data_IF_831536123671
#
_entry.id   IF_831536123671
#
_cell.length_a   1.000
_cell.length_b   1.000
_cell.length_c   1.000
_cell.angle_alpha   90.00
_cell.angle_beta   90.00
_cell.angle_gamma   90.00
#
_symmetry.space_group_name_H-M   'P 1'
#
loop_
_entity.id
_entity.type
_entity.pdbx_description
1 polymer ?
#
# COMPACT_ATOMS: atom_id res chain seq x y z
N UNK A 1 8.91 -9.71 -23.04
CA UNK A 1 9.76 -10.01 -21.79
C UNK A 1 8.95 -10.09 -20.91
N UNK A 2 8.93 -11.12 -19.72
CA UNK A 2 8.10 -11.53 -18.94
C UNK A 2 8.54 -10.35 -17.27
N UNK A 3 7.92 -9.96 -16.72
CA UNK A 3 7.91 -8.71 -15.68
C UNK A 3 7.47 -9.11 -14.32
N UNK A 4 7.99 -8.66 -13.54
CA UNK A 4 7.85 -8.40 -12.09
C UNK A 4 6.94 -7.74 -11.35
N UNK A 5 5.10 -7.75 -11.71
CA UNK A 5 4.38 -6.88 -11.23
C UNK A 5 4.00 -6.36 -9.77
N UNK A 6 4.02 -5.33 -8.87
CA UNK A 6 3.82 -4.71 -7.47
C UNK A 6 2.68 -4.40 -7.61
N UNK A 7 1.97 -4.78 -7.22
CA UNK A 7 0.34 -4.05 -6.41
C UNK A 7 0.69 -3.81 -5.23
N UNK A 8 -0.03 -2.14 -5.28
CA UNK A 8 0.03 -1.66 -3.51
C UNK A 8 -0.87 -0.97 -2.98
N UNK A 9 -1.41 -1.54 -1.84
CA UNK A 9 -2.72 -1.07 -1.94
C UNK A 9 -3.31 -1.13 -0.19
N UNK A 10 -4.23 -0.60 0.67
CA UNK A 10 -4.22 -0.60 1.89
C UNK A 10 -4.85 -2.46 2.22
N UNK A 11 -5.32 -2.66 1.26
CA UNK A 11 -6.15 -3.93 1.45
C UNK A 11 -6.44 -4.62 0.07
N UNK A 12 -5.90 -5.59 0.03
CA UNK A 12 -6.28 -7.01 -1.10
C UNK A 12 -6.87 -8.64 -0.86
N UNK A 13 -8.71 -7.45 0.00
CA UNK A 13 -9.31 -8.78 0.29
C UNK A 13 -11.11 -8.77 0.18
N UNK A 14 -11.91 -9.78 0.24
CA UNK A 14 -13.22 -10.18 -0.22
C UNK A 14 -13.45 -9.38 -1.55
N UNK A 15 -14.59 -8.85 -2.01
CA UNK A 15 -15.27 -8.46 -3.16
C UNK A 15 -15.57 -7.22 -3.45
N UNK A 16 -14.19 -6.00 -2.60
CA UNK A 16 -14.55 -4.99 -3.07
C UNK A 16 -13.80 -4.60 -4.67
N UNK A 17 -13.90 -3.42 -4.72
CA UNK A 17 -14.20 -3.06 -6.30
C UNK A 17 -12.50 -2.93 -6.15
N UNK A 18 -11.52 -2.22 -5.50
CA UNK A 18 -10.11 -2.33 -5.63
C UNK A 18 -9.78 -3.71 -5.89
N UNK A 19 -10.04 -4.68 -4.90
CA UNK A 19 -9.35 -5.99 -4.75
C UNK A 19 -9.95 -6.88 -6.38
N UNK A 20 -10.76 -6.97 -6.22
CA UNK A 20 -11.62 -7.18 -7.61
C UNK A 20 -11.38 -6.96 -8.79
N UNK A 21 -10.86 -5.36 -9.08
CA UNK A 21 -10.02 -4.74 -10.55
C UNK A 21 -8.50 -5.43 -11.00
N UNK A 22 -8.22 -4.95 -9.31
CA UNK A 22 -6.50 -5.82 -9.00
C UNK A 22 -6.83 -7.71 -9.65
N UNK A 23 -7.48 -8.13 -9.44
CA UNK A 23 -7.39 -9.36 -9.47
C UNK A 23 -7.48 -9.57 -11.15
N UNK A 24 -8.09 -9.09 -11.45
CA UNK A 24 -8.81 -8.77 -12.94
C UNK A 24 -7.49 -8.28 -14.04
N UNK A 25 -6.76 -7.26 -13.67
CA UNK A 25 -5.38 -6.64 -13.99
C UNK A 25 -4.34 -7.81 -14.07
N UNK A 26 -4.13 -8.58 -12.56
CA UNK A 26 -3.28 -9.56 -12.87
C UNK A 26 -3.73 -11.06 -13.86
N UNK A 27 -4.68 -11.00 -13.91
CA UNK A 27 -5.51 -12.33 -14.56
C UNK A 27 -4.66 -12.04 -16.53
N UNK A 28 -5.31 -10.26 -16.45
CA UNK A 28 -4.62 -10.03 -18.10
C UNK A 28 -2.87 -10.34 -18.28
N UNK A 29 -2.34 -9.85 -16.47
CA UNK A 29 -1.25 -9.72 -17.09
C UNK A 29 -0.46 -10.85 -17.05
N UNK A 30 -1.02 -11.74 -16.59
CA UNK A 30 -0.45 -13.62 -16.67
C UNK A 30 -0.93 -13.96 -17.87
N UNK A 31 -1.88 -13.60 -18.47
CA UNK A 31 -1.24 -13.86 -20.48
C UNK A 31 -0.57 -13.36 -20.89
N UNK A 32 0.43 -12.37 -20.47
CA UNK A 32 1.59 -12.63 -21.37
C UNK A 32 2.37 -12.65 -20.24
N UNK A 33 2.71 -13.61 -19.17
CA UNK A 33 3.39 -13.89 -18.72
C UNK A 33 4.49 -12.90 -17.75
N UNK A 34 3.60 -11.91 -17.32
CA UNK A 34 4.02 -11.37 -15.95
C UNK A 34 3.44 -11.88 -14.69
N UNK A 35 4.43 -11.91 -13.87
CA UNK A 35 3.61 -12.05 -12.57
C UNK A 35 3.59 -11.02 -11.75
N UNK A 36 2.32 -11.35 -10.54
CA UNK A 36 1.91 -10.86 -10.17
C UNK A 36 2.18 -10.68 -8.35
N UNK A 37 2.57 -9.39 -7.75
CA UNK A 37 2.83 -9.49 -6.20
C UNK A 37 2.02 -8.56 -5.43
N UNK A 38 1.78 -8.36 -4.52
CA UNK A 38 0.43 -8.05 -3.14
C UNK A 38 1.44 -7.04 -2.42
N UNK A 39 1.36 -5.87 -2.35
CA UNK A 39 1.75 -5.39 -0.96
C UNK A 39 0.46 -4.85 -0.61
N UNK A 40 -0.18 -5.11 0.94
CA UNK A 40 -0.62 -4.33 1.55
C UNK A 40 -1.03 -4.78 3.24
N UNK A 41 -1.77 -4.14 3.91
CA UNK A 41 -2.13 -4.15 4.67
C UNK A 41 -3.13 -5.76 5.13
N UNK A 42 -3.87 -5.68 4.72
CA UNK A 42 -4.89 -6.75 4.48
C UNK A 42 -4.69 -7.48 3.38
N UNK A 43 -4.71 -8.84 3.33
CA UNK A 43 -4.54 -9.60 1.59
C UNK A 43 -5.10 -10.82 2.21
N UNK A 44 -6.08 -11.65 1.22
CA UNK A 44 -6.54 -12.94 1.31
C UNK A 44 -5.78 -13.29 -0.19
N UNK A 45 -4.42 -12.89 -1.02
CA UNK A 45 -3.70 -13.90 -1.84
C UNK A 45 -2.92 -14.25 -0.89
N UNK A 46 -2.43 -15.21 -1.65
CA UNK A 46 -1.52 -16.36 -1.48
C UNK A 46 -0.22 -16.00 -0.77
N UNK A 47 -0.38 -16.32 0.27
CA UNK A 47 1.41 -16.06 1.44
C UNK A 47 2.53 -15.83 0.43
N UNK A 48 2.84 -16.69 -0.51
CA UNK A 48 4.10 -16.87 -1.06
C UNK A 48 4.24 -15.69 -2.07
N UNK A 49 3.48 -14.51 -2.53
CA UNK A 49 3.29 -13.58 -3.56
C UNK A 49 3.16 -12.31 -2.49
N UNK A 50 2.38 -12.31 -1.22
CA UNK A 50 2.38 -11.60 -0.34
C UNK A 50 3.47 -10.63 0.25
N UNK A 51 3.15 -9.46 0.80
CA UNK A 51 4.08 -8.97 1.51
C UNK A 51 2.89 -8.11 2.46
N UNK A 52 2.44 -8.75 3.80
CA UNK A 52 1.54 -8.03 4.27
C UNK A 52 1.99 -6.95 5.41
N UNK A 53 1.97 -5.73 5.27
CA UNK A 53 2.15 -4.82 6.69
C UNK A 53 0.94 -4.73 7.07
N UNK A 54 0.67 -4.94 8.22
CA UNK A 54 -0.69 -4.55 9.43
C UNK A 54 -0.76 -3.30 9.41
N UNK A 55 0.54 -2.07 9.50
CA UNK A 55 0.20 -0.92 9.62
C UNK A 55 -0.12 -0.30 8.47
N UNK A 56 0.32 -0.64 7.48
CA UNK A 56 -0.37 -0.08 5.90
C UNK A 56 -1.95 -0.16 6.28
N UNK A 57 -2.55 -1.13 6.50
CA UNK A 57 -3.86 -1.39 6.71
C UNK A 57 -4.72 0.13 7.20
N UNK A 58 -5.81 0.53 6.26
CA UNK A 58 -6.15 1.91 6.87
C UNK A 58 -7.23 1.57 8.21
N UNK A 59 -7.70 0.25 8.78
CA UNK A 59 -8.23 0.29 9.89
C UNK A 59 -6.99 0.35 11.30
N UNK A 60 -5.63 0.29 10.49
CA UNK A 60 -4.64 0.17 11.69
C UNK A 60 -4.91 1.31 12.95
N UNK A 61 -4.93 0.65 14.21
CA UNK A 61 -5.11 1.43 15.28
C UNK A 61 -4.54 3.19 15.38
N UNK A 62 -3.02 3.29 15.06
CA UNK A 62 -2.24 4.14 14.99
C UNK A 62 -2.35 5.00 13.51
N UNK A 63 -3.24 4.59 12.54
CA UNK A 63 -3.69 5.00 11.61
C UNK A 63 -5.27 5.93 11.34
N UNK A 64 -5.94 5.36 12.59
CA UNK A 64 -7.37 5.84 12.78
C UNK A 64 -7.00 7.07 13.97
N UNK A 65 -6.09 7.24 14.69
CA UNK A 65 -5.71 7.93 15.69
C UNK A 65 -4.84 9.13 14.92
N UNK A 66 -4.28 8.76 13.94
CA UNK A 66 -3.85 10.07 12.67
C UNK A 66 -5.11 10.77 12.02
N UNK A 67 -6.30 10.09 11.62
CA UNK A 67 -7.05 10.27 10.72
C UNK A 67 -7.85 11.07 11.33
N UNK A 68 -8.54 10.88 12.78
CA UNK A 68 -9.35 11.32 14.14
C UNK A 68 -8.81 12.88 14.41
N UNK A 69 -7.59 13.11 13.98
CA UNK A 69 -6.69 14.32 14.60
C UNK A 69 -6.44 15.43 12.98
N UNK A 70 -6.48 14.70 12.12
CA UNK A 70 -5.95 15.38 10.32
C UNK A 70 -7.16 16.03 10.12
N UNK A 71 -8.05 15.39 9.78
CA UNK A 71 -9.66 15.69 9.14
C UNK A 71 -10.37 16.50 9.89
N UNK A 72 -11.14 17.68 9.48
CA UNK A 72 -11.68 18.19 9.92
C UNK A 72 -11.29 19.42 11.27
N UNK A 73 -9.95 19.54 11.33
CA UNK A 73 -9.23 20.53 12.65
C UNK A 73 -8.37 21.09 11.19
N UNK A 74 -8.79 22.21 11.49
CA UNK A 74 -7.62 23.49 10.94
C UNK A 74 -6.39 23.54 11.11
N UNK A 75 -5.52 22.85 12.21
CA UNK A 75 -4.32 23.26 11.94
C UNK A 75 -3.98 21.59 12.70
N UNK A 76 -3.23 20.79 12.84
CA UNK A 76 -2.35 19.49 13.82
C UNK A 76 -1.25 20.06 14.56
N UNK A 77 -1.02 19.54 15.57
CA UNK A 77 0.11 19.83 16.60
C UNK A 77 1.15 19.07 15.96
N UNK A 78 2.30 19.66 16.61
CA UNK A 78 3.87 18.88 16.19
C UNK A 78 3.51 17.27 16.42
N UNK A 79 2.90 16.87 17.43
CA UNK A 79 3.48 15.22 17.68
C UNK A 79 2.41 14.60 16.92
N UNK A 80 1.48 15.07 16.17
CA UNK A 80 0.68 14.54 15.47
C UNK A 80 1.29 14.05 13.96
N UNK A 81 2.25 15.66 14.09
CA UNK A 81 2.86 15.58 12.59
C UNK A 81 3.99 14.26 12.65
N UNK A 82 4.57 14.38 13.86
CA UNK A 82 5.87 13.36 14.07
C UNK A 82 5.70 11.81 14.03
N UNK A 83 4.63 11.69 14.08
CA UNK A 83 4.13 10.35 14.17
C UNK A 83 3.40 10.07 13.15
N UNK A 84 3.12 11.08 11.89
CA UNK A 84 2.97 10.47 10.69
C UNK A 84 4.23 10.25 10.24
N UNK A 85 5.35 11.71 10.22
CA UNK A 85 7.03 10.72 9.93
C UNK A 85 7.04 9.82 9.84
N UNK A 86 6.71 9.43 11.45
CA UNK A 86 7.66 7.72 11.86
C UNK A 86 6.67 6.97 11.20
N UNK A 87 5.59 7.06 10.63
CA UNK A 87 4.68 5.65 10.05
C UNK A 87 5.64 6.03 8.91
N UNK A 88 5.19 6.69 8.38
CA UNK A 88 5.74 7.44 6.53
C UNK A 88 7.15 6.45 6.33
N UNK A 89 7.91 6.92 6.91
CA UNK A 89 9.30 6.60 7.16
C UNK A 89 9.55 4.64 6.90
N UNK A 90 8.82 4.21 8.50
CA UNK A 90 8.72 3.22 8.55
C UNK A 90 7.89 2.04 7.32
N UNK A 91 6.90 2.85 6.97
CA UNK A 91 6.24 1.95 5.82
C UNK A 91 7.02 1.82 4.65
N UNK A 92 7.89 3.10 4.11
CA UNK A 92 8.98 3.62 2.79
C UNK A 92 9.78 2.35 3.29
N UNK A 93 10.56 1.78 4.31
CA UNK A 93 11.26 0.89 4.37
C UNK A 93 10.69 -0.40 4.00
N UNK A 94 9.34 -0.72 4.36
CA UNK A 94 8.32 -2.08 3.66
C UNK A 94 8.32 -2.02 2.63
N UNK A 95 7.96 -1.00 1.35
CA UNK A 95 8.38 -1.14 0.28
C UNK A 95 9.52 -1.52 -0.81
N UNK A 96 10.91 -1.50 -0.19
CA UNK A 96 11.95 -1.38 -0.56
C UNK A 96 12.16 -2.57 -0.02
N UNK A 97 11.45 -3.54 0.80
CA UNK A 97 11.61 -4.56 1.50
C UNK A 97 10.75 -5.85 0.21
N UNK A 98 9.58 -5.24 -0.06
CA UNK A 98 8.79 -5.45 -1.39
C UNK A 98 9.32 -5.66 -2.55
N UNK A 99 9.75 -4.79 -2.86
CA UNK A 99 10.81 -4.86 -4.35
C UNK A 99 11.51 -5.58 -4.03
N UNK A 100 12.46 -5.62 -3.00
CA UNK A 100 13.73 -6.47 -2.90
C UNK A 100 13.18 -8.07 -2.86
N UNK A 101 12.19 -8.49 -2.10
CA UNK A 101 11.69 -9.65 -1.83
C UNK A 101 11.23 -10.59 -3.22
N UNK A 102 10.66 -9.44 -3.75
CA UNK A 102 9.86 -10.44 -5.28
C UNK A 102 10.73 -9.83 -6.13
N UNK A 103 11.72 -8.94 -6.18
CA UNK A 103 12.41 -8.23 -7.89
C UNK A 103 11.58 -7.75 -8.74
N UNK A 104 10.54 -7.05 -7.93
CA UNK A 104 10.02 -6.11 -8.81
C UNK A 104 10.15 -5.01 -9.69
N UNK A 105 9.44 -5.07 -10.94
CA UNK A 105 10.18 -4.21 -11.69
C UNK A 105 8.88 -2.96 -11.88
N UNK A 106 8.20 -3.48 -11.61
CA UNK A 106 6.40 -2.18 -11.92
C UNK A 106 5.71 -2.14 -10.60
N UNK A 107 5.32 -0.71 -10.10
CA UNK A 107 5.09 -0.51 -9.28
C UNK A 107 3.54 -0.58 -10.14
N UNK A 108 2.14 -0.88 -9.43
CA UNK A 108 0.74 -0.74 -9.77
C UNK A 108 -0.03 0.09 -8.01
N UNK A 109 0.40 1.21 -7.65
CA UNK A 109 -0.26 1.50 -6.39
C UNK A 109 -2.07 1.91 -7.06
N UNK A 110 -2.83 1.17 -5.88
CA UNK A 110 -4.30 0.92 -6.11
C UNK A 110 -4.89 2.17 -4.97
N UNK A 111 -5.40 3.05 -5.28
CA UNK A 111 -5.87 4.04 -4.53
C UNK A 111 -5.38 4.12 -2.81
N UNK A 112 -3.86 4.27 -3.21
CA UNK A 112 -2.86 4.70 -2.32
C UNK A 112 -2.52 6.32 -2.34
N UNK A 113 -2.60 6.99 -3.61
CA UNK A 113 -2.67 8.05 -3.56
C UNK A 113 -3.41 9.54 -3.69
N UNK A 114 -4.84 8.83 -3.75
CA UNK A 114 -5.72 9.63 -4.96
C UNK A 114 -7.01 9.37 -3.59
N UNK A 115 -6.79 8.70 -2.84
CA UNK A 115 -7.98 8.65 -1.85
C UNK A 115 -6.89 8.76 -0.26
N UNK A 116 -8.04 9.68 0.69
CA UNK A 116 -6.64 9.83 2.19
C UNK A 116 -7.40 9.19 2.66
N UNK A 117 -7.12 8.07 2.40
CA UNK A 117 -8.06 6.78 3.72
C UNK A 117 -6.31 6.40 4.53
N UNK A 118 -5.35 6.56 4.14
CA UNK A 118 -3.90 6.08 4.62
C UNK A 118 -3.18 6.89 4.30
N UNK A 119 -2.98 8.26 5.21
CA UNK A 119 -1.74 9.47 4.61
C UNK A 119 -0.47 8.64 5.04
N UNK A 120 -0.22 8.40 6.04
CA UNK A 120 1.72 7.78 5.71
C UNK A 120 2.00 6.96 4.49
N UNK A 121 0.94 6.08 4.16
CA UNK A 121 1.16 5.39 3.27
C UNK A 121 1.41 5.69 1.70
N UNK A 122 1.11 6.77 1.51
CA UNK A 122 0.40 7.72 0.96
C UNK A 122 1.69 8.75 0.67
N UNK A 123 2.21 8.98 1.62
CA UNK A 123 3.59 9.88 1.63
C UNK A 123 4.46 9.16 1.55
N UNK A 124 4.96 7.60 1.99
CA UNK A 124 5.81 6.97 2.11
C UNK A 124 6.28 6.47 0.63
N UNK A 125 5.13 6.42 -0.29
CA UNK A 125 4.77 5.63 -1.33
C UNK A 125 5.01 6.93 -2.67
N UNK A 126 4.67 8.34 -2.38
CA UNK A 126 5.36 9.18 -3.32
C UNK A 126 7.13 9.37 -2.69
N UNK A 127 7.39 9.25 -1.55
CA UNK A 127 8.81 9.82 -1.41
C UNK A 127 9.37 8.39 -2.54
N UNK A 128 8.88 7.25 -2.18
CA UNK A 128 9.69 6.48 -2.91
C UNK A 128 9.55 6.22 -4.40
N UNK A 129 8.83 6.90 -4.61
CA UNK A 129 8.76 6.87 -6.62
C UNK A 129 9.04 8.19 -6.86
N UNK A 130 9.20 9.08 -5.72
CA UNK A 130 10.68 10.67 -6.53
C UNK A 130 11.71 9.80 -6.64
#
# INVERSE_FOLDING_TARGET
MAQNIGFISTRFSGQDGVSLESAKWAEVLWEDRHVSYWYSGQSDRAPEISHIVPEAYFGFPENIWINERIWGKGSRDRFVTERIRAMADYLKGTIYQFVDKFDIDILIPQNCLAIPMHLPLGIALTEFLS
#
